data_IF_439212337120
#
_entry.id   IF_439212337120
#
_cell.length_a   1.000
_cell.length_b   1.000
_cell.length_c   1.000
_cell.angle_alpha   90.00
_cell.angle_beta   90.00
_cell.angle_gamma   90.00
#
_symmetry.space_group_name_H-M   'P 1'
#
loop_
_entity.id
_entity.type
_entity.pdbx_description
1 polymer ?
2 non-polymer ?
3 water ?
#
# COMPACT_ATOMS: atom_id res chain seq x y z
N UNK A 2 -17.03 -13.03 -6.88
CA UNK A 2 -15.76 -12.30 -6.98
C UNK A 2 -15.96 -10.88 -7.49
N UNK A 3 -15.62 -9.91 -6.65
CA UNK A 3 -15.84 -8.50 -6.96
C UNK A 3 -14.58 -7.66 -6.87
N UNK A 4 -14.64 -6.44 -7.41
CA UNK A 4 -13.51 -5.52 -7.32
C UNK A 4 -13.14 -5.27 -5.86
N UNK A 5 -11.85 -5.08 -5.61
CA UNK A 5 -11.42 -4.75 -4.26
C UNK A 5 -11.86 -3.34 -3.91
N UNK A 6 -11.96 -2.98 -2.63
CA UNK A 6 -12.36 -1.60 -2.31
C UNK A 6 -11.29 -0.60 -2.78
N UNK A 7 -11.74 0.59 -3.16
CA UNK A 7 -10.91 1.71 -3.58
C UNK A 7 -10.62 2.67 -2.43
N UNK A 8 -11.58 2.85 -1.54
CA UNK A 8 -11.41 3.67 -0.35
C UNK A 8 -10.36 3.08 0.59
N UNK A 9 -9.58 3.93 1.21
CA UNK A 9 -8.53 3.50 2.13
C UNK A 9 -8.68 4.22 3.47
N UNK A 10 -9.23 3.55 4.47
CA UNK A 10 -9.71 2.18 4.33
C UNK A 10 -11.09 2.11 3.70
N UNK A 11 -11.46 0.88 3.39
CA UNK A 11 -12.80 0.57 2.88
C UNK A 11 -13.86 0.78 3.97
N UNK A 12 -13.49 0.52 5.22
CA UNK A 12 -14.42 0.54 6.34
C UNK A 12 -13.67 0.76 7.65
N UNK A 13 -14.03 1.81 8.35
CA UNK A 13 -13.28 2.28 9.54
C UNK A 13 -13.30 1.29 10.69
N UNK A 14 -14.31 0.42 10.72
CA UNK A 14 -14.33 -0.57 11.78
C UNK A 14 -13.35 -1.69 11.49
N UNK A 15 -12.93 -1.87 10.23
CA UNK A 15 -12.02 -2.99 9.97
C UNK A 15 -10.70 -2.82 10.74
N UNK A 16 -10.13 -3.90 11.29
CA UNK A 16 -8.81 -3.82 11.90
C UNK A 16 -7.79 -3.14 11.00
N UNK A 17 -6.96 -2.34 11.67
CA UNK A 17 -5.76 -1.78 11.05
C UNK A 17 -4.51 -2.31 11.75
N UNK A 18 -3.65 -2.99 10.99
CA UNK A 18 -2.42 -3.52 11.58
C UNK A 18 -1.21 -2.98 10.82
N UNK A 19 0.00 -3.26 11.33
CA UNK A 19 1.19 -2.77 10.64
C UNK A 19 2.39 -3.72 10.71
N UNK A 20 3.27 -3.50 9.74
CA UNK A 20 4.59 -4.05 9.63
C UNK A 20 5.60 -2.90 9.51
N UNK A 21 6.62 -2.94 10.33
CA UNK A 21 7.82 -2.14 10.18
C UNK A 21 8.85 -3.02 9.48
N UNK A 22 9.31 -2.59 8.32
CA UNK A 22 10.12 -3.43 7.46
C UNK A 22 11.58 -2.99 7.46
N UNK A 23 12.45 -3.97 7.68
CA UNK A 23 13.89 -3.80 7.62
C UNK A 23 14.47 -4.55 6.42
N UNK A 24 15.43 -3.95 5.72
CA UNK A 24 16.10 -4.68 4.66
C UNK A 24 17.61 -4.46 4.80
N UNK A 25 18.35 -5.56 4.74
CA UNK A 25 19.78 -5.62 4.95
C UNK A 25 20.17 -4.95 6.26
N UNK A 26 19.35 -5.19 7.29
CA UNK A 26 19.48 -4.55 8.58
C UNK A 26 19.14 -3.08 8.56
N UNK A 27 18.53 -2.56 7.50
CA UNK A 27 18.15 -1.15 7.43
C UNK A 27 16.64 -1.01 7.54
N UNK A 28 16.21 -0.15 8.46
CA UNK A 28 14.77 0.10 8.60
C UNK A 28 14.29 0.82 7.35
N UNK A 29 13.34 0.24 6.62
CA UNK A 29 12.87 0.88 5.40
C UNK A 29 11.67 1.76 5.72
N UNK A 30 10.70 1.16 6.40
CA UNK A 30 9.59 1.94 6.90
C UNK A 30 8.40 1.04 7.24
N UNK A 31 7.28 1.71 7.50
CA UNK A 31 6.03 1.08 7.86
C UNK A 31 5.08 0.84 6.69
N UNK A 32 4.54 -0.37 6.66
CA UNK A 32 3.34 -0.70 5.92
C UNK A 32 2.13 -0.81 6.85
N UNK A 33 1.07 -0.06 6.59
CA UNK A 33 -0.15 -0.22 7.37
C UNK A 33 -1.19 -0.97 6.54
N UNK A 34 -1.86 -1.96 7.12
CA UNK A 34 -2.80 -2.77 6.37
C UNK A 34 -4.19 -2.72 6.98
N UNK A 35 -5.21 -2.60 6.11
CA UNK A 35 -6.58 -2.78 6.53
C UNK A 35 -7.01 -4.24 6.39
N UNK A 36 -7.64 -4.79 7.43
CA UNK A 36 -8.06 -6.19 7.32
C UNK A 36 -9.57 -6.21 7.09
N UNK A 37 -10.02 -6.94 6.08
CA UNK A 37 -11.41 -6.82 5.65
C UNK A 37 -12.30 -7.73 6.49
N UNK A 38 -12.26 -7.52 7.80
CA UNK A 38 -13.03 -8.33 8.75
C UNK A 38 -14.49 -8.44 8.33
N UNK A 39 -14.99 -7.35 7.73
CA UNK A 39 -16.37 -7.29 7.29
C UNK A 39 -16.67 -8.36 6.24
N UNK A 40 -15.68 -8.79 5.48
CA UNK A 40 -15.92 -9.77 4.41
C UNK A 40 -15.41 -11.15 4.77
N UNK A 41 -14.19 -11.23 5.29
CA UNK A 41 -13.64 -12.54 5.65
C UNK A 41 -13.14 -12.45 7.10
N UNK A 42 -14.08 -12.34 8.04
CA UNK A 42 -13.78 -12.09 9.45
C UNK A 42 -12.78 -13.09 10.04
N UNK A 43 -12.94 -14.35 9.66
CA UNK A 43 -12.12 -15.44 10.18
C UNK A 43 -10.72 -15.38 9.61
N UNK A 44 -10.61 -14.97 8.34
CA UNK A 44 -9.26 -14.83 7.77
C UNK A 44 -8.58 -13.59 8.35
N UNK A 45 -9.32 -12.50 8.49
CA UNK A 45 -8.87 -11.26 9.07
C UNK A 45 -8.37 -11.44 10.51
N UNK A 46 -9.17 -12.11 11.33
CA UNK A 46 -8.81 -12.37 12.71
C UNK A 46 -7.53 -13.19 12.84
N UNK A 47 -7.33 -14.24 12.07
CA UNK A 47 -6.08 -15.01 12.11
C UNK A 47 -4.87 -14.10 11.88
N UNK A 48 -4.96 -13.30 10.80
CA UNK A 48 -3.87 -12.40 10.49
C UNK A 48 -3.71 -11.32 11.55
N UNK A 49 -4.85 -10.83 12.07
CA UNK A 49 -4.77 -9.77 13.06
C UNK A 49 -4.02 -10.30 14.29
N UNK A 50 -4.41 -11.51 14.72
CA UNK A 50 -3.79 -12.07 15.92
C UNK A 50 -2.32 -12.37 15.67
N UNK A 51 -2.01 -12.79 14.44
CA UNK A 51 -0.60 -13.04 14.14
C UNK A 51 0.20 -11.75 14.17
N UNK A 52 -0.47 -10.60 13.98
CA UNK A 52 0.23 -9.32 14.14
C UNK A 52 0.50 -8.95 15.60
N UNK A 53 -0.41 -9.31 16.51
CA UNK A 53 -0.20 -8.92 17.91
C UNK A 53 0.64 -9.95 18.66
N UNK A 54 0.60 -11.22 18.26
CA UNK A 54 1.29 -12.27 18.99
C UNK A 54 0.48 -12.78 20.18
N UNK A 55 -0.69 -12.17 20.37
CA UNK A 55 -1.50 -12.39 21.56
C UNK A 55 -1.94 -13.83 21.79
N UNK A 56 -1.88 -14.73 20.82
CA UNK A 56 -2.31 -16.12 20.98
C UNK A 56 -1.18 -16.97 21.55
N UNK A 57 0.03 -16.43 21.60
CA UNK A 57 1.07 -17.17 22.31
C UNK A 57 1.79 -18.15 21.41
N UNK A 58 2.05 -19.35 21.93
CA UNK A 58 2.85 -20.34 21.21
C UNK A 58 1.97 -21.21 20.32
N UNK A 59 2.52 -21.55 19.14
CA UNK A 59 1.76 -22.40 18.24
C UNK A 59 1.99 -23.87 18.55
N UNK A 60 0.89 -24.59 18.66
CA UNK A 60 0.87 -26.02 18.98
C UNK A 60 1.55 -26.90 17.94
N UNK A 61 1.42 -26.63 16.63
CA UNK A 61 2.06 -27.60 15.74
C UNK A 61 3.46 -27.19 15.35
N UNK A 62 3.83 -25.91 15.51
CA UNK A 62 5.19 -25.53 15.13
C UNK A 62 6.09 -25.30 16.33
N UNK A 63 5.51 -24.83 17.45
CA UNK A 63 6.38 -24.52 18.59
C UNK A 63 6.97 -23.13 18.52
N UNK A 64 6.55 -22.37 17.51
CA UNK A 64 7.00 -20.99 17.43
C UNK A 64 5.89 -20.07 17.94
N UNK A 65 6.27 -18.86 18.29
CA UNK A 65 5.22 -17.87 18.61
C UNK A 65 4.28 -17.73 17.41
N UNK A 66 2.99 -17.57 17.68
CA UNK A 66 2.02 -17.26 16.65
C UNK A 66 2.08 -15.75 16.42
N UNK A 67 3.09 -15.34 15.65
CA UNK A 67 3.51 -13.96 15.51
C UNK A 67 4.37 -13.76 14.27
N UNK A 68 4.13 -12.68 13.53
CA UNK A 68 4.88 -12.28 12.34
C UNK A 68 6.16 -11.54 12.69
N UNK A 69 6.28 -11.17 13.97
CA UNK A 69 7.46 -10.47 14.45
C UNK A 69 8.72 -11.26 14.13
N UNK A 70 9.63 -10.62 13.39
CA UNK A 70 10.89 -11.21 12.99
C UNK A 70 10.78 -12.16 11.81
N UNK A 71 9.59 -12.26 11.23
CA UNK A 71 9.33 -13.12 10.09
C UNK A 71 9.83 -12.49 8.80
N UNK A 72 10.76 -13.14 8.12
CA UNK A 72 11.26 -12.57 6.88
C UNK A 72 10.28 -12.80 5.72
N UNK A 73 10.41 -12.01 4.66
CA UNK A 73 9.75 -12.27 3.38
C UNK A 73 10.67 -13.16 2.55
N UNK A 74 10.31 -14.42 2.32
CA UNK A 74 11.28 -15.32 1.74
C UNK A 74 11.20 -15.44 0.23
N UNK A 75 10.14 -14.90 -0.37
CA UNK A 75 9.91 -15.09 -1.79
C UNK A 75 9.33 -13.82 -2.40
N UNK A 76 10.10 -13.21 -3.28
CA UNK A 76 9.69 -11.91 -3.83
C UNK A 76 9.89 -11.90 -5.34
N UNK A 77 8.85 -11.55 -6.07
CA UNK A 77 8.90 -11.53 -7.54
C UNK A 77 8.41 -10.19 -8.05
N UNK A 78 9.36 -9.42 -8.55
CA UNK A 78 9.13 -8.08 -9.05
C UNK A 78 7.99 -8.09 -10.06
N UNK A 79 7.11 -7.09 -10.02
CA UNK A 79 5.97 -7.08 -10.92
C UNK A 79 5.01 -8.22 -10.63
N UNK A 80 5.02 -8.77 -9.41
CA UNK A 80 3.98 -9.79 -9.14
C UNK A 80 3.55 -9.70 -7.68
N UNK A 81 4.40 -10.14 -6.75
CA UNK A 81 3.93 -10.14 -5.36
C UNK A 81 5.08 -10.28 -4.36
N UNK A 82 4.77 -9.97 -3.10
CA UNK A 82 5.68 -10.19 -1.99
C UNK A 82 5.10 -11.22 -1.02
N UNK A 83 5.86 -12.27 -0.73
CA UNK A 83 5.38 -13.35 0.10
C UNK A 83 6.23 -13.54 1.35
N UNK A 84 5.53 -13.64 2.46
CA UNK A 84 6.12 -13.89 3.76
C UNK A 84 5.19 -14.66 4.67
N UNK A 85 5.38 -14.54 5.99
CA UNK A 85 4.52 -15.20 6.94
C UNK A 85 4.98 -16.58 7.36
N UNK A 86 6.04 -17.14 6.80
CA UNK A 86 6.50 -18.46 7.29
C UNK A 86 7.37 -18.28 8.53
N UNK A 87 6.75 -18.08 9.69
CA UNK A 87 7.56 -17.75 10.86
C UNK A 87 8.23 -18.99 11.45
N UNK A 88 7.81 -20.17 11.00
CA UNK A 88 8.46 -21.36 11.57
C UNK A 88 9.56 -21.88 10.64
N UNK A 89 9.37 -21.97 9.33
CA UNK A 89 10.45 -22.49 8.48
C UNK A 89 11.13 -21.44 7.62
N UNK A 90 10.59 -20.22 7.56
CA UNK A 90 11.10 -19.06 6.86
C UNK A 90 11.51 -19.36 5.41
N UNK A 91 10.82 -20.28 4.74
CA UNK A 91 11.17 -20.68 3.39
C UNK A 91 9.94 -21.17 2.64
N UNK A 92 8.75 -20.89 3.15
CA UNK A 92 7.51 -21.27 2.52
C UNK A 92 6.96 -22.63 2.83
N UNK A 93 7.66 -23.47 3.61
CA UNK A 93 7.05 -24.77 3.92
C UNK A 93 6.33 -24.78 5.26
N UNK A 94 6.40 -23.67 6.00
CA UNK A 94 5.90 -23.67 7.36
C UNK A 94 4.83 -22.64 7.67
N UNK A 95 4.85 -22.19 8.92
CA UNK A 95 3.87 -21.30 9.49
C UNK A 95 2.62 -22.05 9.92
N UNK A 96 1.69 -21.38 10.57
CA UNK A 96 0.45 -22.04 10.99
C UNK A 96 -0.51 -20.95 11.46
N UNK A 97 -1.79 -21.23 11.35
CA UNK A 97 -2.89 -20.37 11.69
C UNK A 97 -3.16 -20.39 13.19
N UNK A 98 -4.13 -19.57 13.62
CA UNK A 98 -4.47 -19.55 15.04
C UNK A 98 -5.54 -20.58 15.35
N UNK A 99 -5.94 -21.38 14.36
CA UNK A 99 -7.04 -22.30 14.56
C UNK A 99 -6.62 -23.77 14.51
N UNK A 100 -5.36 -24.00 14.25
CA UNK A 100 -4.71 -25.24 13.85
C UNK A 100 -3.82 -24.98 12.65
N UNK A 101 -3.12 -25.98 12.10
CA UNK A 101 -2.22 -25.67 11.00
C UNK A 101 -2.91 -24.91 9.86
N UNK A 102 -3.96 -25.51 9.30
CA UNK A 102 -4.66 -25.12 8.11
C UNK A 102 -6.15 -24.88 8.32
N UNK A 103 -6.66 -23.76 7.82
CA UNK A 103 -8.11 -23.55 7.88
C UNK A 103 -8.63 -23.35 6.45
N UNK A 104 -9.94 -23.29 6.33
CA UNK A 104 -10.50 -23.30 4.98
C UNK A 104 -10.54 -21.92 4.34
N UNK A 105 -10.55 -21.94 3.01
CA UNK A 105 -10.83 -20.77 2.18
C UNK A 105 -12.21 -20.23 2.55
N UNK A 106 -12.20 -19.12 3.28
CA UNK A 106 -13.42 -18.56 3.83
C UNK A 106 -14.37 -18.14 2.71
N UNK A 107 -13.84 -17.38 1.75
CA UNK A 107 -14.59 -17.02 0.55
C UNK A 107 -13.63 -16.32 -0.42
N UNK A 108 -14.06 -16.13 -1.66
CA UNK A 108 -13.26 -15.46 -2.66
C UNK A 108 -14.00 -14.24 -3.19
N UNK A 109 -14.55 -13.44 -2.27
CA UNK A 109 -15.43 -12.33 -2.59
C UNK A 109 -14.75 -11.19 -3.34
N UNK A 110 -13.47 -10.98 -3.02
CA UNK A 110 -12.72 -9.92 -3.69
C UNK A 110 -11.75 -10.47 -4.72
N UNK A 111 -11.60 -9.71 -5.79
CA UNK A 111 -10.65 -10.08 -6.83
C UNK A 111 -9.27 -9.49 -6.59
N UNK A 112 -8.20 -10.15 -7.03
CA UNK A 112 -6.89 -9.51 -6.93
C UNK A 112 -6.76 -8.50 -8.07
N UNK A 113 -7.51 -7.41 -7.97
CA UNK A 113 -7.63 -6.48 -9.10
C UNK A 113 -6.64 -5.33 -9.01
N UNK A 114 -5.72 -5.28 -8.05
CA UNK A 114 -4.78 -4.16 -8.06
C UNK A 114 -3.62 -4.37 -7.10
N UNK A 115 -2.64 -3.47 -7.22
CA UNK A 115 -1.50 -3.58 -6.31
C UNK A 115 -1.93 -3.31 -4.87
N UNK A 116 -1.22 -3.87 -3.90
CA UNK A 116 -1.45 -3.45 -2.52
C UNK A 116 -2.48 -4.30 -1.82
N UNK A 117 -2.82 -5.44 -2.42
CA UNK A 117 -3.81 -6.33 -1.85
C UNK A 117 -3.13 -7.46 -1.07
N UNK A 118 -3.74 -7.78 0.06
CA UNK A 118 -3.27 -8.81 0.96
C UNK A 118 -4.10 -10.06 0.76
N UNK A 119 -3.43 -11.16 0.45
CA UNK A 119 -4.12 -12.41 0.13
C UNK A 119 -3.36 -13.59 0.71
N UNK A 120 -4.09 -14.66 0.99
CA UNK A 120 -3.59 -15.85 1.66
C UNK A 120 -2.86 -16.79 0.71
N UNK A 121 -1.60 -17.06 1.05
CA UNK A 121 -0.86 -18.06 0.28
C UNK A 121 -1.46 -19.42 0.59
N UNK A 122 -1.33 -20.44 -0.27
CA UNK A 122 -1.86 -21.71 0.24
C UNK A 122 -1.27 -22.87 -0.54
N UNK A 123 -1.61 -24.10 -0.17
CA UNK A 123 -1.07 -25.23 -0.94
C UNK A 123 -2.23 -26.04 -1.49
N UNK A 124 -3.21 -25.30 -2.00
CA UNK A 124 -4.44 -25.89 -2.50
C UNK A 124 -5.65 -25.53 -1.68
N UNK A 125 -6.80 -26.05 -2.10
CA UNK A 125 -8.03 -25.72 -1.37
C UNK A 125 -7.82 -26.00 0.11
N UNK A 126 -8.37 -25.09 0.89
CA UNK A 126 -8.44 -25.17 2.33
C UNK A 126 -7.12 -25.57 2.98
N UNK A 127 -6.04 -24.87 2.64
CA UNK A 127 -4.76 -25.08 3.32
C UNK A 127 -4.19 -23.75 3.84
N UNK A 128 -5.05 -22.82 4.26
CA UNK A 128 -4.59 -21.55 4.79
C UNK A 128 -3.85 -21.68 6.13
N UNK A 129 -2.68 -21.04 6.20
CA UNK A 129 -1.90 -21.08 7.43
C UNK A 129 -1.57 -19.70 7.96
N UNK A 130 -0.29 -19.34 7.97
CA UNK A 130 0.03 -17.97 8.35
C UNK A 130 0.63 -17.22 7.17
N UNK A 131 1.06 -17.96 6.14
CA UNK A 131 1.68 -17.35 4.98
C UNK A 131 0.71 -16.52 4.14
N UNK A 132 1.19 -15.38 3.66
CA UNK A 132 0.35 -14.45 2.93
C UNK A 132 1.18 -13.79 1.81
N UNK A 133 0.53 -13.02 0.95
CA UNK A 133 1.34 -12.22 0.03
C UNK A 133 0.64 -10.88 -0.12
N UNK A 134 1.44 -9.92 -0.55
CA UNK A 134 1.01 -8.58 -0.90
C UNK A 134 1.24 -8.44 -2.40
N UNK A 135 0.19 -8.16 -3.15
CA UNK A 135 0.42 -8.04 -4.61
C UNK A 135 1.09 -6.72 -4.95
N UNK A 136 1.90 -6.68 -6.02
CA UNK A 136 2.43 -5.38 -6.45
C UNK A 136 1.85 -4.96 -7.79
N UNK A 137 0.93 -5.75 -8.31
CA UNK A 137 0.21 -5.53 -9.55
C UNK A 137 -1.12 -6.27 -9.47
N UNK A 138 -2.06 -6.03 -10.39
CA UNK A 138 -3.25 -6.89 -10.46
C UNK A 138 -2.79 -8.33 -10.68
N UNK A 139 -3.36 -9.30 -9.96
CA UNK A 139 -2.97 -10.70 -10.17
C UNK A 139 -4.20 -11.56 -10.45
N UNK A 140 -4.91 -11.30 -11.55
CA UNK A 140 -6.20 -11.97 -11.76
C UNK A 140 -6.09 -13.48 -11.87
N UNK A 141 -4.92 -14.01 -12.25
CA UNK A 141 -4.87 -15.48 -12.40
C UNK A 141 -5.08 -16.16 -11.05
N UNK A 142 -4.99 -15.38 -9.98
CA UNK A 142 -5.03 -15.98 -8.65
C UNK A 142 -6.46 -16.02 -8.13
N UNK A 143 -7.33 -15.24 -8.74
CA UNK A 143 -8.71 -15.15 -8.28
C UNK A 143 -9.36 -16.50 -8.04
N UNK A 144 -10.10 -16.65 -6.94
CA UNK A 144 -10.81 -17.90 -6.68
C UNK A 144 -9.88 -18.97 -6.16
N UNK A 145 -8.60 -18.66 -6.10
CA UNK A 145 -7.66 -19.69 -5.65
C UNK A 145 -6.98 -19.23 -4.37
N UNK A 146 -7.01 -17.92 -4.18
CA UNK A 146 -6.47 -17.36 -2.93
C UNK A 146 -7.44 -16.34 -2.37
N UNK A 147 -7.68 -16.41 -1.06
CA UNK A 147 -8.60 -15.50 -0.39
C UNK A 147 -7.93 -14.13 -0.20
N UNK A 148 -8.54 -13.09 -0.73
CA UNK A 148 -8.04 -11.72 -0.54
C UNK A 148 -8.65 -11.18 0.73
N UNK A 149 -7.91 -10.59 1.67
CA UNK A 149 -8.54 -10.30 2.97
C UNK A 149 -8.11 -8.98 3.55
N UNK A 150 -7.30 -8.23 2.82
CA UNK A 150 -7.05 -6.85 3.23
C UNK A 150 -6.36 -6.06 2.14
N UNK A 151 -5.92 -4.84 2.44
CA UNK A 151 -5.10 -4.10 1.50
C UNK A 151 -4.17 -3.11 2.21
N UNK A 152 -3.11 -2.70 1.52
CA UNK A 152 -2.24 -1.65 2.04
C UNK A 152 -2.97 -0.32 2.15
N UNK A 153 -2.90 0.39 3.28
CA UNK A 153 -3.53 1.73 3.29
C UNK A 153 -2.51 2.82 3.57
N UNK A 154 -1.29 2.46 3.97
CA UNK A 154 -0.18 3.38 4.17
C UNK A 154 1.11 2.63 3.85
N UNK A 155 2.13 3.26 3.30
CA UNK A 155 3.40 2.56 3.11
C UNK A 155 3.50 1.74 1.85
N UNK A 156 2.63 1.96 0.86
CA UNK A 156 2.81 1.18 -0.39
C UNK A 156 4.19 1.44 -0.98
N UNK A 157 4.76 2.63 -0.80
CA UNK A 157 6.13 2.94 -1.19
C UNK A 157 7.14 2.02 -0.53
N UNK A 158 6.92 1.64 0.73
CA UNK A 158 7.74 0.61 1.37
C UNK A 158 7.56 -0.75 0.69
N UNK A 159 6.31 -1.10 0.36
CA UNK A 159 6.12 -2.34 -0.39
C UNK A 159 6.91 -2.31 -1.70
N UNK A 160 6.92 -1.14 -2.34
CA UNK A 160 7.60 -0.89 -3.60
C UNK A 160 9.10 -1.15 -3.42
N UNK A 161 9.65 -0.58 -2.34
CA UNK A 161 11.08 -0.83 -2.11
C UNK A 161 11.32 -2.31 -1.93
N UNK A 162 10.48 -2.96 -1.13
CA UNK A 162 10.64 -4.42 -0.93
C UNK A 162 10.57 -5.15 -2.25
N UNK A 163 9.65 -4.70 -3.10
CA UNK A 163 9.43 -5.38 -4.38
C UNK A 163 10.70 -5.44 -5.23
N UNK A 164 11.55 -4.45 -5.08
CA UNK A 164 12.74 -4.21 -5.86
C UNK A 164 14.06 -4.71 -5.29
N UNK A 165 14.06 -5.42 -4.17
CA UNK A 165 15.33 -5.92 -3.67
C UNK A 165 15.98 -6.89 -4.64
N UNK A 166 17.31 -6.95 -4.57
CA UNK A 166 18.04 -8.00 -5.26
C UNK A 166 17.62 -9.37 -4.76
N UNK A 167 17.47 -10.26 -5.73
CA UNK A 167 17.05 -11.62 -5.43
C UNK A 167 17.95 -12.62 -6.14
N UNK A 168 18.06 -13.81 -5.58
CA UNK A 168 18.73 -14.94 -6.23
C UNK A 168 17.64 -15.97 -6.52
N UNK A 169 17.21 -16.03 -7.77
CA UNK A 169 15.99 -16.82 -7.98
C UNK A 169 14.86 -15.89 -7.55
N UNK A 170 14.13 -16.28 -6.52
CA UNK A 170 13.07 -15.46 -5.95
C UNK A 170 13.33 -15.14 -4.48
N UNK A 171 14.48 -15.58 -3.98
CA UNK A 171 14.88 -15.36 -2.60
C UNK A 171 15.69 -14.08 -2.49
N UNK A 172 15.29 -13.13 -1.64
CA UNK A 172 16.00 -11.85 -1.56
C UNK A 172 17.46 -12.04 -1.15
N UNK A 173 18.36 -11.27 -1.75
CA UNK A 173 19.78 -11.37 -1.41
C UNK A 173 20.03 -10.78 -0.02
N UNK A 174 19.42 -9.64 0.26
CA UNK A 174 19.49 -9.08 1.61
C UNK A 174 18.32 -9.55 2.47
N UNK A 175 18.48 -9.65 3.79
CA UNK A 175 17.38 -10.19 4.58
C UNK A 175 16.23 -9.18 4.62
N UNK A 176 15.06 -9.68 4.24
CA UNK A 176 13.85 -8.86 4.22
C UNK A 176 12.92 -9.35 5.31
N UNK A 177 12.65 -8.48 6.28
CA UNK A 177 12.04 -8.96 7.51
C UNK A 177 11.04 -8.01 8.12
N UNK A 178 10.08 -8.62 8.82
CA UNK A 178 9.14 -7.86 9.65
C UNK A 178 9.83 -7.60 10.99
N UNK A 179 10.43 -6.43 11.13
CA UNK A 179 11.15 -6.07 12.34
C UNK A 179 10.21 -5.87 13.51
N UNK A 180 9.03 -5.34 13.18
CA UNK A 180 7.98 -5.15 14.16
C UNK A 180 6.63 -5.24 13.48
N UNK A 181 5.61 -5.50 14.29
CA UNK A 181 4.24 -5.57 13.78
C UNK A 181 3.26 -5.38 14.91
N UNK A 182 1.98 -5.25 14.57
CA UNK A 182 1.01 -5.04 15.64
C UNK A 182 -0.30 -4.51 15.12
N UNK A 183 -1.13 -4.12 16.08
CA UNK A 183 -2.44 -3.62 15.66
C UNK A 183 -2.60 -2.17 16.05
N UNK A 184 -3.30 -1.35 15.25
CA UNK A 184 -3.51 0.04 15.65
C UNK A 184 -4.89 0.21 16.28
N UNK A 185 -4.97 0.88 17.42
CA UNK A 185 -6.24 1.27 18.02
C UNK A 185 -6.79 2.46 17.24
N UNK A 186 -8.12 2.59 17.22
CA UNK A 186 -8.71 3.80 16.64
C UNK A 186 -8.01 5.01 17.21
N UNK A 187 -7.46 5.88 16.37
CA UNK A 187 -6.92 7.10 16.97
C UNK A 187 -5.46 7.00 17.33
N UNK A 188 -4.90 5.79 17.40
CA UNK A 188 -3.44 5.76 17.58
C UNK A 188 -2.76 6.52 16.44
N UNK A 189 -1.52 6.95 16.62
CA UNK A 189 -0.76 7.54 15.53
C UNK A 189 -0.37 6.48 14.49
N UNK A 190 -0.37 6.80 13.20
CA UNK A 190 -0.05 5.78 12.19
C UNK A 190 1.33 5.16 12.37
N UNK A 191 2.23 5.92 12.98
CA UNK A 191 3.62 5.52 13.10
C UNK A 191 4.30 5.42 11.74
N UNK A 192 3.97 6.36 10.84
CA UNK A 192 4.55 6.26 9.49
C UNK A 192 5.56 7.36 9.23
N UNK A 193 5.85 8.24 10.19
CA UNK A 193 6.99 9.14 10.04
C UNK A 193 8.27 8.33 10.23
N UNK A 194 9.43 8.76 9.74
CA UNK A 194 10.61 7.89 9.85
C UNK A 194 11.12 7.81 11.28
N UNK A 195 11.37 6.58 11.74
CA UNK A 195 11.80 6.42 13.12
C UNK A 195 13.30 6.63 13.22
N UNK A 196 13.70 7.88 13.05
CA UNK A 196 15.13 8.20 13.00
C UNK A 196 15.54 9.27 14.00
N UNK A 197 14.66 9.74 14.87
CA UNK A 197 15.03 10.72 15.88
C UNK A 197 15.24 12.12 15.33
N UNK A 198 14.92 12.36 14.06
CA UNK A 198 15.25 13.62 13.41
C UNK A 198 14.24 14.73 13.67
N UNK A 199 13.14 14.42 14.37
CA UNK A 199 12.10 15.42 14.53
C UNK A 199 11.25 15.53 13.27
N UNK A 200 11.49 14.66 12.29
CA UNK A 200 10.69 14.62 11.06
C UNK A 200 9.35 13.94 11.30
N UNK A 201 8.28 14.72 11.39
CA UNK A 201 6.96 14.14 11.58
C UNK A 201 6.23 13.78 10.29
N UNK A 202 6.80 13.93 9.10
CA UNK A 202 6.02 13.64 7.89
C UNK A 202 6.12 12.21 7.43
N UNK A 203 5.02 11.63 6.95
CA UNK A 203 5.12 10.25 6.42
C UNK A 203 6.19 10.13 5.36
N UNK A 204 6.88 8.99 5.27
CA UNK A 204 7.89 8.76 4.26
C UNK A 204 7.38 9.01 2.85
N UNK A 205 6.11 8.69 2.56
CA UNK A 205 5.60 8.96 1.21
C UNK A 205 4.47 9.97 1.24
N UNK A 206 4.53 10.99 0.39
CA UNK A 206 3.55 12.09 0.47
C UNK A 206 2.13 11.62 0.26
N UNK A 207 1.92 10.56 -0.51
CA UNK A 207 0.53 10.11 -0.70
C UNK A 207 -0.14 9.62 0.57
N UNK A 208 0.64 9.41 1.62
CA UNK A 208 0.20 8.91 2.92
C UNK A 208 -0.01 10.05 3.92
N UNK A 209 0.38 11.25 3.52
CA UNK A 209 0.29 12.40 4.43
C UNK A 209 -1.16 12.84 4.58
N UNK A 210 -1.52 13.53 5.66
CA UNK A 210 -2.92 13.96 5.78
C UNK A 210 -3.13 15.34 5.17
N UNK A 211 -2.59 15.55 3.98
CA UNK A 211 -2.63 16.87 3.36
C UNK A 211 -3.09 16.77 1.91
N UNK A 212 -3.86 17.75 1.46
CA UNK A 212 -4.16 17.88 0.03
C UNK A 212 -2.89 18.26 -0.71
N UNK A 213 -2.29 17.30 -1.41
CA UNK A 213 -0.98 17.51 -2.03
C UNK A 213 -0.93 18.63 -3.05
N UNK A 214 -2.09 19.07 -3.54
CA UNK A 214 -2.14 20.11 -4.57
C UNK A 214 -2.04 21.49 -3.92
N UNK A 215 -2.20 21.52 -2.60
CA UNK A 215 -2.07 22.74 -1.83
C UNK A 215 -0.59 23.11 -1.66
N UNK A 216 -0.11 23.90 -2.60
CA UNK A 216 1.27 24.25 -2.84
C UNK A 216 1.89 24.97 -1.63
N UNK A 217 1.13 25.87 -1.03
CA UNK A 217 1.64 26.53 0.18
C UNK A 217 1.91 25.52 1.28
N UNK A 218 1.05 24.50 1.45
CA UNK A 218 1.31 23.55 2.53
C UNK A 218 2.49 22.65 2.22
N UNK A 219 2.60 22.24 0.96
CA UNK A 219 3.75 21.44 0.57
C UNK A 219 5.06 22.20 0.77
N UNK A 220 5.04 23.52 0.59
CA UNK A 220 6.29 24.26 0.80
C UNK A 220 6.60 24.38 2.29
N UNK A 221 5.55 24.40 3.12
CA UNK A 221 5.82 24.43 4.57
C UNK A 221 6.53 23.13 4.91
N UNK A 222 5.92 22.05 4.43
CA UNK A 222 6.55 20.75 4.72
C UNK A 222 7.97 20.72 4.17
N UNK A 223 8.16 21.14 2.92
CA UNK A 223 9.47 21.13 2.29
C UNK A 223 10.49 21.95 3.07
N UNK A 224 10.07 23.10 3.57
CA UNK A 224 10.98 23.93 4.35
C UNK A 224 11.38 23.25 5.65
N UNK A 225 10.43 22.62 6.31
CA UNK A 225 10.74 21.87 7.53
C UNK A 225 11.79 20.81 7.27
N UNK A 226 11.46 19.99 6.27
CA UNK A 226 12.31 18.90 5.83
C UNK A 226 13.70 19.44 5.49
N UNK A 227 13.74 20.54 4.74
CA UNK A 227 15.04 21.08 4.34
C UNK A 227 15.79 21.65 5.54
N UNK A 228 15.05 22.19 6.50
CA UNK A 228 15.76 22.61 7.71
C UNK A 228 16.35 21.39 8.40
N UNK A 229 15.56 20.31 8.47
CA UNK A 229 16.09 19.13 9.16
C UNK A 229 17.34 18.64 8.44
N UNK A 230 17.30 18.65 7.11
CA UNK A 230 18.44 18.26 6.31
C UNK A 230 19.64 19.15 6.57
N UNK A 231 19.40 20.45 6.66
CA UNK A 231 20.54 21.38 6.88
C UNK A 231 21.21 21.12 8.22
N UNK A 232 20.37 20.68 9.16
CA UNK A 232 20.87 20.34 10.49
C UNK A 232 21.77 19.12 10.41
N UNK A 233 21.34 18.11 9.66
CA UNK A 233 22.20 16.95 9.47
C UNK A 233 23.47 17.43 8.76
N UNK A 234 23.25 18.32 7.79
CA UNK A 234 24.40 18.84 7.06
C UNK A 234 25.37 19.49 8.04
N UNK A 235 24.86 20.34 8.93
CA UNK A 235 25.72 20.97 9.93
C UNK A 235 26.41 19.95 10.83
N UNK A 236 25.83 18.77 10.99
CA UNK A 236 26.40 17.77 11.88
C UNK A 236 27.32 16.83 11.13
N UNK A 237 27.54 17.18 9.86
CA UNK A 237 28.38 16.34 9.00
C UNK A 237 27.73 14.99 8.72
N UNK A 238 26.44 14.89 9.04
CA UNK A 238 25.70 13.69 8.68
C UNK A 238 25.16 13.76 7.26
N UNK A 239 26.03 13.72 6.27
CA UNK A 239 25.73 13.88 4.86
C UNK A 239 24.67 12.90 4.38
N UNK A 240 24.76 11.63 4.76
CA UNK A 240 23.82 10.66 4.22
C UNK A 240 22.41 10.96 4.71
N UNK A 241 22.29 11.31 6.00
CA UNK A 241 21.03 11.71 6.58
C UNK A 241 20.51 13.02 5.99
N UNK A 242 21.43 13.91 5.61
CA UNK A 242 21.11 15.18 4.97
C UNK A 242 20.53 14.94 3.58
N UNK A 243 21.14 14.04 2.84
CA UNK A 243 20.70 13.65 1.50
C UNK A 243 19.34 12.98 1.54
N UNK A 244 19.13 12.10 2.52
CA UNK A 244 17.83 11.54 2.84
C UNK A 244 16.75 12.62 2.94
N UNK A 245 16.95 13.63 3.79
CA UNK A 245 15.94 14.65 4.02
C UNK A 245 15.72 15.49 2.76
N UNK A 246 16.83 15.86 2.14
CA UNK A 246 16.77 16.62 0.90
C UNK A 246 16.01 15.83 -0.16
N UNK A 247 16.32 14.54 -0.24
CA UNK A 247 15.66 13.70 -1.23
C UNK A 247 14.16 13.61 -0.95
N UNK A 248 13.80 13.65 0.33
CA UNK A 248 12.41 13.57 0.72
C UNK A 248 11.63 14.80 0.29
N UNK A 249 12.25 15.99 0.23
CA UNK A 249 11.38 17.10 -0.20
C UNK A 249 11.09 16.90 -1.68
N UNK A 250 12.05 16.30 -2.39
CA UNK A 250 11.89 16.13 -3.82
C UNK A 250 10.72 15.17 -4.05
N UNK A 251 10.62 14.17 -3.18
CA UNK A 251 9.51 13.22 -3.22
C UNK A 251 8.20 13.95 -2.95
N UNK A 252 8.21 14.83 -1.96
CA UNK A 252 7.00 15.60 -1.67
C UNK A 252 6.68 16.52 -2.85
N UNK A 253 7.66 17.17 -3.45
CA UNK A 253 7.39 18.06 -4.59
C UNK A 253 6.87 17.24 -5.76
N UNK A 254 7.45 16.07 -6.02
CA UNK A 254 6.95 15.22 -7.10
C UNK A 254 5.55 14.70 -6.80
N UNK A 255 5.28 14.35 -5.55
CA UNK A 255 3.95 13.88 -5.17
C UNK A 255 2.88 14.95 -5.39
N UNK A 256 3.21 16.18 -5.03
CA UNK A 256 2.34 17.33 -5.21
C UNK A 256 1.99 17.50 -6.69
N UNK A 257 3.00 17.48 -7.56
CA UNK A 257 2.82 17.60 -9.00
C UNK A 257 2.00 16.44 -9.57
N UNK A 258 2.32 15.21 -9.21
CA UNK A 258 1.53 14.08 -9.68
C UNK A 258 0.07 14.21 -9.22
N UNK A 259 -0.12 14.75 -8.02
CA UNK A 259 -1.46 14.91 -7.47
C UNK A 259 -2.27 15.90 -8.30
N UNK A 260 -1.69 17.06 -8.59
CA UNK A 260 -2.30 18.10 -9.40
C UNK A 260 -2.64 17.57 -10.78
N UNK A 261 -1.67 16.91 -11.40
CA UNK A 261 -1.85 16.32 -12.71
C UNK A 261 -2.97 15.30 -12.70
N UNK A 262 -2.86 14.30 -11.82
CA UNK A 262 -3.91 13.28 -11.84
C UNK A 262 -5.29 13.90 -11.69
N UNK A 263 -5.48 14.77 -10.69
CA UNK A 263 -6.80 15.31 -10.41
C UNK A 263 -7.34 16.04 -11.64
N UNK A 264 -6.43 16.69 -12.35
CA UNK A 264 -6.83 17.43 -13.54
C UNK A 264 -7.31 16.46 -14.62
N UNK A 265 -6.56 15.39 -14.81
CA UNK A 265 -6.88 14.41 -15.84
C UNK A 265 -8.18 13.68 -15.52
N UNK A 266 -8.40 13.40 -14.24
CA UNK A 266 -9.59 12.72 -13.78
C UNK A 266 -10.83 13.60 -13.77
N UNK A 267 -10.66 14.91 -13.53
CA UNK A 267 -11.85 15.70 -13.20
C UNK A 267 -12.15 16.86 -14.14
N UNK A 268 -11.14 17.62 -14.51
CA UNK A 268 -11.26 18.78 -15.38
C UNK A 268 -11.18 18.42 -16.86
N UNK A 269 -10.24 17.57 -17.26
CA UNK A 269 -10.12 17.19 -18.67
C UNK A 269 -11.44 16.67 -19.24
N UNK A 270 -12.10 15.74 -18.56
CA UNK A 270 -13.40 15.26 -19.08
C UNK A 270 -14.38 16.40 -19.32
N UNK A 271 -14.54 17.25 -18.30
CA UNK A 271 -15.54 18.31 -18.45
C UNK A 271 -15.07 19.29 -19.51
N UNK A 272 -13.76 19.52 -19.64
CA UNK A 272 -13.37 20.43 -20.73
C UNK A 272 -13.62 19.77 -22.09
N UNK A 273 -13.35 18.47 -22.18
CA UNK A 273 -13.60 17.74 -23.41
C UNK A 273 -15.06 17.91 -23.81
N UNK A 274 -15.93 17.71 -22.83
CA UNK A 274 -17.37 17.74 -23.08
C UNK A 274 -17.77 19.13 -23.53
N UNK A 275 -17.11 20.16 -22.99
CA UNK A 275 -17.53 21.51 -23.38
C UNK A 275 -17.16 21.81 -24.82
N UNK A 276 -15.95 21.38 -25.22
CA UNK A 276 -15.53 21.59 -26.60
C UNK A 276 -16.45 20.83 -27.56
N UNK A 277 -16.80 19.60 -27.19
CA UNK A 277 -17.76 18.81 -27.96
C UNK A 277 -19.06 19.59 -28.10
N UNK A 278 -19.61 20.11 -27.01
CA UNK A 278 -20.86 20.85 -27.11
C UNK A 278 -20.73 22.09 -27.99
N UNK A 279 -19.56 22.72 -27.93
CA UNK A 279 -19.38 23.91 -28.76
C UNK A 279 -19.44 23.51 -30.23
N UNK A 280 -18.80 22.37 -30.56
CA UNK A 280 -18.83 21.97 -31.97
C UNK A 280 -20.28 21.75 -32.40
N UNK A 281 -21.03 21.12 -31.48
CA UNK A 281 -22.45 20.93 -31.77
C UNK A 281 -23.10 22.29 -32.03
N UNK A 282 -22.81 23.27 -31.18
CA UNK A 282 -23.44 24.58 -31.27
C UNK A 282 -23.05 25.24 -32.59
N UNK A 283 -21.82 24.99 -33.01
CA UNK A 283 -21.36 25.61 -34.27
C UNK A 283 -22.17 25.03 -35.43
N UNK A 284 -22.54 23.75 -35.37
CA UNK A 284 -23.31 23.19 -36.49
C UNK A 284 -24.69 23.83 -36.54
N UNK A 285 -25.39 23.82 -35.40
CA UNK A 285 -26.69 24.46 -35.26
C UNK A 285 -26.63 25.85 -35.88
N UNK A 286 -25.60 26.61 -35.51
CA UNK A 286 -25.62 27.96 -36.07
C UNK A 286 -25.36 27.94 -37.56
N UNK A 287 -24.44 27.08 -38.04
CA UNK A 287 -24.21 27.17 -39.49
C UNK A 287 -25.48 26.77 -40.19
N UNK A 288 -26.13 25.71 -39.69
CA UNK A 288 -27.43 25.31 -40.23
C UNK A 288 -28.46 26.43 -40.20
N UNK A 289 -28.62 27.13 -39.08
CA UNK A 289 -29.62 28.20 -39.06
C UNK A 289 -29.27 29.30 -40.07
N UNK A 290 -27.97 29.51 -40.32
CA UNK A 290 -27.65 30.53 -41.32
C UNK A 290 -27.84 29.96 -42.72
N UNK A 291 -27.64 28.65 -42.91
CA UNK A 291 -27.79 28.12 -44.26
C UNK A 291 -29.23 28.28 -44.75
N UNK A 292 -30.12 27.86 -43.88
CA UNK A 292 -31.57 27.95 -43.95
C UNK A 292 -32.04 29.37 -44.22
N UNK A 293 -31.46 30.32 -43.49
CA UNK A 293 -31.82 31.72 -43.64
C UNK A 293 -31.33 32.30 -44.96
N UNK A 294 -30.17 31.79 -45.41
CA UNK A 294 -29.57 32.23 -46.66
C UNK A 294 -30.49 31.97 -47.84
N UNK A 295 -30.67 30.65 -48.05
CA UNK A 295 -31.64 30.25 -49.07
C UNK A 295 -32.90 31.08 -48.97
N UNK A 296 -33.56 31.08 -47.81
CA UNK A 296 -34.78 31.85 -47.70
C UNK A 296 -34.63 33.26 -48.27
N UNK A 297 -33.99 34.12 -47.50
CA UNK A 297 -33.85 35.51 -47.91
C UNK A 297 -33.19 35.56 -49.28
N UNK A 298 -32.88 34.37 -49.78
CA UNK A 298 -32.28 34.21 -51.09
C UNK A 298 -33.26 33.57 -52.08
X LIG B 1 12.28 8.49 2.88
X LIG B 1 13.50 9.25 2.94
X LIG B 1 12.45 7.21 3.74
X LIG B 1 13.84 6.83 3.72
X LIG B 1 11.68 6.06 3.04
X LIG B 1 12.67 5.38 2.24
#
# INVERSE_FOLDING_TARGET
MSHPSPQAKPSNPSNPRVFFDVDIGGERVGRIVLELFADIVPKTAENFRALCTGEKGIGPTTGKPLHFKGCPFHRIIKKFMIQGGDFSNQNGTGGESIYGEKFEDENFHYKHDKEGLLSMANAGSNTNGSQFFITTVPTPHLDGKHVVFGQVIKGMGVAKILENVEVKGEKPAKLCVIAECGELKEGDDWGIFPKDGSGDSHPDFPEDADVDLKDVDKILLISEDLKNIGNTFFKSQNWEMAIKKYTKVLRYVEGSRAAAEDADGAKLQPVALSCVLNIGACKLKMSDWQGAVDSCLEALEIDPSNTKALYRRAQGWQGLKEYDQALADLKKAQEIAPEDKAIQAELLKVKQKIKAQKDKEKAAYAKMFA
GOL C1 O1 C2 O2 C3 O3
#
